data_IF_870139677818
#
_entry.id   IF_870139677818
#
_cell.length_a   1.000
_cell.length_b   1.000
_cell.length_c   1.000
_cell.angle_alpha   90.00
_cell.angle_beta   90.00
_cell.angle_gamma   90.00
#
_symmetry.space_group_name_H-M   'P 1'
#
loop_
_entity.id
_entity.type
_entity.pdbx_description
1 polymer ?
#
# COMPACT_ATOMS: atom_id res chain seq x y z
N UNK A 1 -25.62 -9.29 10.18
CA UNK A 1 -25.09 -8.46 10.71
C UNK A 1 -23.96 -8.07 10.14
N UNK A 2 -23.92 -6.86 8.91
CA UNK A 2 -23.01 -6.72 7.99
C UNK A 2 -21.88 -5.32 8.90
N UNK A 3 -20.87 -5.96 9.04
CA UNK A 3 -19.54 -5.47 9.91
C UNK A 3 -19.00 -4.18 9.29
N UNK A 4 -19.75 -3.32 8.96
CA UNK A 4 -19.68 -2.17 8.21
C UNK A 4 -17.83 -1.28 8.71
N UNK A 5 -17.04 -1.50 9.66
CA UNK A 5 -16.66 -1.10 10.51
C UNK A 5 -15.09 -1.26 9.79
N UNK A 6 -15.24 -2.38 9.00
CA UNK A 6 -13.78 -2.87 8.48
C UNK A 6 -13.63 -2.00 6.97
N UNK A 7 -13.35 -0.97 7.17
CA UNK A 7 -12.92 -0.24 5.55
C UNK A 7 -11.75 -0.65 5.86
N UNK A 8 -11.44 -1.28 4.65
CA UNK A 8 -9.91 -1.35 4.17
C UNK A 8 -8.99 -0.77 3.70
N UNK A 9 -8.07 -0.04 4.18
CA UNK A 9 -7.05 1.38 2.99
C UNK A 9 -6.03 0.06 2.19
N UNK A 10 -6.02 0.21 0.88
CA UNK A 10 -5.29 -0.74 -0.16
C UNK A 10 -3.69 0.95 0.39
N UNK A 11 -2.75 0.26 0.42
CA UNK A 11 -1.76 0.93 0.38
C UNK A 11 -0.49 0.22 -0.29
N UNK A 12 0.12 1.00 -1.31
CA UNK A 12 0.78 0.59 -2.55
C UNK A 12 2.33 1.40 -2.88
N UNK A 13 3.18 1.07 -2.98
CA UNK A 13 4.21 1.39 -3.42
C UNK A 13 3.89 1.31 -5.10
N UNK A 14 3.98 2.67 -6.06
CA UNK A 14 3.91 2.54 -7.32
C UNK A 14 5.66 3.64 -7.67
N UNK A 15 6.24 2.90 -8.12
CA UNK A 15 7.49 3.42 -9.09
C UNK A 15 7.05 3.92 -10.48
N UNK A 16 7.19 5.32 -10.21
CA UNK A 16 7.27 6.35 -11.43
C UNK A 16 8.07 5.81 -12.76
N UNK A 17 9.05 5.37 -12.63
CA UNK A 17 10.35 4.61 -13.62
C UNK A 17 9.75 3.90 -14.37
N UNK A 18 9.59 2.94 -13.16
CA UNK A 18 9.07 1.53 -13.68
C UNK A 18 7.47 1.73 -14.66
N UNK A 19 6.67 2.24 -13.97
CA UNK A 19 5.14 2.44 -14.12
C UNK A 19 4.38 1.68 -13.71
N UNK A 20 4.95 0.99 -12.94
CA UNK A 20 4.39 -0.45 -12.30
C UNK A 20 3.98 -0.24 -10.21
N UNK A 21 3.35 -0.91 -10.01
CA UNK A 21 2.82 -1.11 -8.37
C UNK A 21 4.18 -2.26 -7.92
N UNK A 22 5.12 -1.71 -7.18
CA UNK A 22 5.96 -2.67 -6.45
C UNK A 22 5.52 -3.61 -5.82
N UNK A 23 4.63 -2.99 -4.53
CA UNK A 23 4.36 -3.48 -3.08
C UNK A 23 2.74 -3.13 -3.24
N UNK A 24 1.96 -3.81 -2.50
CA UNK A 24 0.30 -3.24 -1.99
C UNK A 24 0.05 -4.48 -0.52
N UNK A 25 -0.23 -3.71 0.14
CA UNK A 25 -0.81 -4.24 1.50
C UNK A 25 -2.16 -3.47 1.95
N UNK A 26 -3.12 -4.58 2.32
CA UNK A 26 -4.10 -3.78 3.06
C UNK A 26 -4.30 -4.16 4.60
N UNK A 27 -4.61 -2.58 4.86
CA UNK A 27 -4.39 -2.65 6.45
C UNK A 27 -5.30 -0.94 6.88
N UNK A 28 -5.41 -1.00 8.31
CA UNK A 28 -5.72 0.40 8.59
C UNK A 28 -4.60 1.27 7.82
N UNK A 29 -4.95 2.80 8.65
CA UNK A 29 -4.25 3.63 8.50
C UNK A 29 -3.12 3.73 9.73
N UNK A 30 -2.58 2.89 9.50
CA UNK A 30 -1.64 2.71 10.99
C UNK A 30 0.16 2.69 10.13
N UNK A 31 1.31 3.33 11.23
CA UNK A 31 2.67 3.17 11.39
C UNK A 31 3.08 1.53 10.84
N UNK A 32 2.45 0.50 11.57
CA UNK A 32 2.38 -1.20 11.57
C UNK A 32 1.69 -1.48 10.36
N UNK A 33 1.36 -0.82 9.49
CA UNK A 33 0.82 -1.07 7.71
C UNK A 33 1.74 -0.39 6.55
N UNK A 34 2.48 0.41 7.52
CA UNK A 34 3.77 1.19 6.50
C UNK A 34 4.69 0.77 6.63
N UNK A 35 4.93 0.20 8.17
CA UNK A 35 6.11 -0.89 8.39
C UNK A 35 6.32 -2.19 7.32
N UNK A 36 4.72 -2.65 7.37
CA UNK A 36 4.82 -3.81 6.06
C UNK A 36 4.90 -3.64 5.14
N UNK A 37 4.33 -2.25 4.25
CA UNK A 37 4.80 -2.37 3.29
C UNK A 37 6.67 -2.22 2.63
N UNK A 38 6.92 -1.22 3.87
CA UNK A 38 8.69 -1.27 3.77
C UNK A 38 9.19 -2.34 3.89
N UNK A 39 8.51 -3.68 4.63
CA UNK A 39 9.69 -4.69 4.75
C UNK A 39 9.50 -5.52 3.41
N UNK A 40 8.35 -5.00 2.75
CA UNK A 40 7.80 -6.06 1.52
C UNK A 40 8.70 -4.90 0.25
N UNK A 41 9.44 -4.06 0.67
CA UNK A 41 10.08 -2.99 -0.41
C UNK A 41 11.73 -3.65 -0.31
N UNK A 42 11.68 -3.70 0.87
CA UNK A 42 13.29 -3.94 1.40
C UNK A 42 14.08 -5.15 0.86
N UNK A 43 13.74 -6.13 0.29
CA UNK A 43 14.12 -7.01 -0.29
C UNK A 43 14.02 -6.66 -1.97
N UNK A 44 13.71 -5.57 -2.40
CA UNK A 44 13.71 -5.33 -4.08
C UNK A 44 14.62 -4.29 -3.49
N UNK A 45 16.11 -4.21 -4.67
CA UNK A 45 16.73 -3.66 -4.54
C UNK A 45 16.61 -2.42 -5.44
N UNK A 46 15.27 -2.09 -5.63
CA UNK A 46 15.00 -0.73 -6.43
C UNK A 46 15.45 -0.05 -5.24
N UNK A 47 16.68 1.26 -5.88
CA UNK A 47 17.03 2.12 -4.84
C UNK A 47 15.70 3.14 -4.36
N UNK A 48 15.03 2.64 -3.34
CA UNK A 48 14.05 3.21 -3.16
C UNK A 48 14.30 4.47 -2.46
N UNK A 49 14.90 5.42 -3.59
CA UNK A 49 14.91 6.67 -2.79
C UNK A 49 13.19 7.47 -3.16
N UNK A 50 12.72 7.89 -2.18
CA UNK A 50 11.23 8.37 -2.08
C UNK A 50 11.20 9.23 -2.91
N UNK A 51 12.21 9.91 -3.66
CA UNK A 51 12.21 10.67 -5.58
C UNK A 51 11.21 9.89 -6.29
N UNK A 52 11.53 8.59 -6.23
CA UNK A 52 10.95 7.73 -6.95
C UNK A 52 9.98 6.54 -6.85
N UNK A 53 9.49 6.79 -6.04
CA UNK A 53 8.39 5.54 -5.27
C UNK A 53 8.14 6.17 -4.54
N UNK A 54 6.29 6.56 -4.82
CA UNK A 54 5.77 7.63 -4.26
C UNK A 54 4.91 6.35 -3.42
N UNK A 55 4.46 6.79 -2.22
CA UNK A 55 3.59 5.60 -1.43
C UNK A 55 2.47 6.11 -1.63
N UNK A 56 1.25 5.29 -2.22
CA UNK A 56 -0.02 5.48 -2.18
C UNK A 56 -1.11 5.18 -1.24
N UNK A 57 -2.17 5.55 -0.75
CA UNK A 57 -2.94 4.75 0.11
C UNK A 57 -4.79 5.56 -0.31
N UNK A 58 -5.03 4.57 -0.77
CA UNK A 58 -6.45 4.30 -1.22
C UNK A 58 -7.63 4.23 -0.32
N UNK A 59 -8.89 4.57 0.38
CA UNK A 59 -10.03 3.79 0.96
C UNK A 59 -10.53 2.82 -0.32
N UNK A 60 -10.30 1.43 0.17
CA UNK A 60 -11.01 0.81 -0.84
C UNK A 60 -12.38 0.01 -0.70
N UNK A 61 -13.44 0.91 -1.22
CA UNK A 61 -14.78 -0.09 -1.04
C UNK A 61 -14.98 -0.78 -1.41
N UNK A 62 -15.36 -2.08 -0.66
CA UNK A 62 -15.66 -3.50 -1.05
C UNK A 62 -17.29 -2.95 -2.01
N UNK A 63 -16.77 -3.62 -3.30
CA UNK A 63 -17.91 -3.64 -4.04
C UNK A 63 -18.95 -4.87 -3.56
N UNK A 64 -19.56 -4.53 -2.43
CA UNK A 64 -20.75 -5.01 -1.70
C UNK A 64 -21.75 -5.88 -3.22
N UNK A 65 -21.62 -7.31 -4.00
CA UNK A 65 -21.98 -7.73 -4.04
C UNK A 65 -23.40 -8.17 -3.49
#
# INVERSE_FOLDING_TARGET
MGNKKNQRWLWYAWESRLKRIVAHVFGDRSRKTLDKLLALLSPFNIRFTARTIMLFMTAFPRKTT
#
